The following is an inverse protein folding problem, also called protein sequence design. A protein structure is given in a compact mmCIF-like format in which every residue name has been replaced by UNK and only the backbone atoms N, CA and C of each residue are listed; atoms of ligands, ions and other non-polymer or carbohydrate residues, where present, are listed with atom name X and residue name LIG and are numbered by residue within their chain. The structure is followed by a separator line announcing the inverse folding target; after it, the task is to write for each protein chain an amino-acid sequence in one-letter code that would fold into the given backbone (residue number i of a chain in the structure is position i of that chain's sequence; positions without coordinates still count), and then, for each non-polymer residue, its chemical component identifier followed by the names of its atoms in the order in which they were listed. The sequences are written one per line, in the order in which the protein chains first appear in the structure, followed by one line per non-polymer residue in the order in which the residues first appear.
data_IF_106961979981
#
_entry.id   IF_106961979981
#
_cell.length_a   1.000
_cell.length_b   1.000
_cell.length_c   1.000
_cell.angle_alpha   90.00
_cell.angle_beta   90.00
_cell.angle_gamma   90.00
#
_symmetry.space_group_name_H-M   'P 1'
#
loop_
_entity.id
_entity.type
_entity.pdbx_description
1 polymer ?
#
# COMPACT_ATOMS: atom_id res chain seq x y z
N UNK A 1 15.07 -10.67 10.82
CA UNK A 1 14.95 -9.87 9.68
C UNK A 1 15.24 -8.79 9.55
N UNK A 2 15.85 -7.92 8.69
CA UNK A 2 15.85 -6.81 8.80
C UNK A 2 14.80 -6.21 7.79
N UNK A 3 14.14 -4.73 7.29
CA UNK A 3 13.96 -4.41 6.64
C UNK A 3 14.24 -5.00 5.02
N UNK A 4 15.15 -4.33 4.98
CA UNK A 4 16.31 -5.07 4.01
C UNK A 4 16.38 -6.14 3.46
N UNK A 5 16.12 -6.97 4.56
CA UNK A 5 16.64 -8.60 4.09
C UNK A 5 14.69 -9.21 3.42
N UNK A 6 14.18 -8.38 4.22
CA UNK A 6 12.73 -8.64 3.84
C UNK A 6 12.10 -8.17 2.36
N UNK A 7 12.56 -6.84 2.06
CA UNK A 7 12.29 -5.72 0.71
C UNK A 7 13.37 -7.04 -0.44
N UNK A 8 14.11 -7.57 -0.32
CA UNK A 8 14.87 -8.32 -0.81
C UNK A 8 14.01 -9.81 -1.97
N UNK A 9 13.07 -10.50 -0.81
CA UNK A 9 12.00 -11.38 -1.43
C UNK A 9 11.37 -10.67 -2.31
N UNK A 10 11.35 -9.34 -2.57
CA UNK A 10 10.55 -8.39 -3.62
C UNK A 10 11.20 -8.26 -4.73
N UNK A 11 12.15 -8.11 -4.96
CA UNK A 11 13.08 -7.42 -5.64
C UNK A 11 13.26 -8.27 -6.88
N UNK A 12 11.91 -8.45 -7.43
CA UNK A 12 11.58 -9.32 -8.78
C UNK A 12 12.04 -8.44 -10.28
N UNK A 13 12.90 -8.73 -11.23
CA UNK A 13 13.70 -8.76 -12.01
C UNK A 13 14.40 -6.99 -12.07
N UNK A 14 15.19 -7.52 -10.78
CA UNK A 14 16.57 -6.64 -10.19
C UNK A 14 16.01 -5.49 -10.13
N UNK A 15 14.73 -5.09 -9.63
CA UNK A 15 14.45 -3.75 -9.18
C UNK A 15 15.14 -3.43 -7.65
N UNK A 16 15.36 -2.19 -7.36
CA UNK A 16 16.03 -2.14 -6.40
C UNK A 16 15.80 -0.95 -5.59
N UNK A 17 14.18 -0.13 -6.00
CA UNK A 17 13.92 1.05 -5.62
C UNK A 17 12.95 0.42 -4.14
N UNK A 18 13.41 0.57 -2.98
CA UNK A 18 12.69 0.64 -1.79
C UNK A 18 11.22 0.73 -2.08
N UNK A 19 10.71 2.03 -2.82
CA UNK A 19 8.85 1.90 -2.46
C UNK A 19 8.22 1.34 -3.70
N UNK A 20 8.80 0.65 -4.55
CA UNK A 20 8.65 -0.46 -5.80
C UNK A 20 8.60 -1.40 -4.67
N UNK A 21 9.75 -2.16 -4.16
CA UNK A 21 9.68 -3.01 -3.62
C UNK A 21 8.26 -3.47 -2.25
N UNK A 22 8.74 -1.93 -1.50
CA UNK A 22 7.78 -2.10 -0.40
C UNK A 22 6.07 -2.07 -1.05
N UNK A 23 5.98 -1.73 -2.10
CA UNK A 23 4.61 -1.57 -2.84
C UNK A 23 4.05 -3.09 -3.01
N UNK A 24 5.36 -3.78 -3.48
CA UNK A 24 5.13 -5.54 -4.15
C UNK A 24 4.89 -6.29 -2.63
N UNK A 25 5.41 -5.33 -1.48
CA UNK A 25 5.64 -6.20 -0.44
C UNK A 25 4.03 -5.71 0.53
N UNK A 26 3.20 -4.99 0.15
CA UNK A 26 1.76 -4.62 0.98
C UNK A 26 0.68 -5.66 -0.29
N UNK A 27 1.51 -5.57 -1.60
CA UNK A 27 0.51 -6.12 -2.47
C UNK A 27 0.43 -7.64 -2.48
N UNK A 28 1.95 -8.20 -1.94
CA UNK A 28 1.82 -10.24 -2.20
C UNK A 28 2.55 -10.45 -0.65
N UNK A 29 2.75 -9.76 0.07
CA UNK A 29 3.30 -10.06 1.35
C UNK A 29 1.97 -10.55 2.44
N UNK A 30 2.38 -11.36 3.21
CA UNK A 30 1.39 -11.40 4.41
C UNK A 30 1.33 -10.44 5.27
N UNK A 31 0.71 -9.58 5.50
CA UNK A 31 0.26 -8.60 6.58
C UNK A 31 1.17 -8.39 7.95
N UNK A 32 1.28 -10.18 8.40
CA UNK A 32 1.91 -10.11 9.64
C UNK A 32 3.40 -10.16 9.41
N UNK A 33 3.88 -10.22 8.50
CA UNK A 33 5.24 -10.38 8.15
C UNK A 33 5.78 -8.69 7.51
N UNK A 34 4.80 -8.26 7.26
CA UNK A 34 5.05 -6.44 7.24
C UNK A 34 4.77 -6.23 8.37
N UNK A 35 3.88 -5.72 8.99
CA UNK A 35 3.54 -5.14 10.01
C UNK A 35 4.27 -4.97 11.45
N UNK A 36 5.55 -5.85 12.14
CA UNK A 36 6.49 -5.88 12.45
C UNK A 36 7.41 -4.99 12.37
N UNK A 37 7.93 -4.97 10.60
CA UNK A 37 9.20 -4.60 10.11
C UNK A 37 8.77 -3.21 9.92
N UNK A 38 7.37 -2.70 9.31
CA UNK A 38 7.14 -1.56 8.83
C UNK A 38 6.38 -0.48 10.11
N UNK A 39 6.15 0.99 10.18
CA UNK A 39 6.02 1.66 10.92
C UNK A 39 4.13 1.75 10.45
N UNK A 40 3.13 2.12 10.47
CA UNK A 40 1.50 1.97 10.44
C UNK A 40 1.34 3.21 9.12
N UNK A 41 2.18 4.43 9.57
CA UNK A 41 2.25 5.50 9.19
C UNK A 41 3.03 5.69 7.67
N UNK A 42 4.14 4.76 7.30
CA UNK A 42 4.99 4.40 6.03
C UNK A 42 4.36 3.76 5.32
N UNK A 43 3.51 2.58 5.92
CA UNK A 43 2.78 1.84 4.91
C UNK A 43 1.77 3.19 4.52
N UNK A 44 1.11 3.46 5.49
CA UNK A 44 0.27 4.05 4.80
C UNK A 44 0.21 4.85 3.69
N UNK A 45 1.16 6.29 3.79
CA UNK A 45 2.23 7.29 2.94
C UNK A 45 2.21 6.28 1.53
N UNK A 46 2.59 5.19 1.70
CA UNK A 46 2.80 4.30 0.40
C UNK A 46 1.92 3.47 -0.40
N UNK A 47 0.63 3.25 0.82
CA UNK A 47 -0.61 3.18 0.26
C UNK A 47 -1.17 3.77 -0.30
N UNK A 48 -1.64 5.09 0.39
CA UNK A 48 -2.08 6.35 -0.19
C UNK A 48 -1.66 6.62 -1.28
N UNK A 49 -0.47 6.99 -1.47
CA UNK A 49 0.46 7.26 -2.97
C UNK A 49 0.09 6.45 -3.73
N UNK A 50 -0.06 4.78 -3.97
CA UNK A 50 -0.09 3.95 -4.94
C UNK A 50 -1.29 3.78 -4.75
N UNK A 51 -2.60 3.85 -4.67
CA UNK A 51 -3.36 3.69 -4.59
C UNK A 51 -3.98 2.98 -5.55
N UNK A 52 -3.85 3.47 -6.88
CA UNK A 52 -4.32 3.17 -8.21
C UNK A 52 -3.52 1.47 -8.39
N UNK A 53 -2.46 0.92 -7.96
CA UNK A 53 -2.19 -0.22 -7.68
C UNK A 53 -2.65 -1.01 -7.26
N UNK A 54 -4.09 -1.04 -6.26
CA UNK A 54 -4.06 -1.59 -5.48
C UNK A 54 -5.64 -2.22 -6.26
N UNK A 55 -5.80 -3.57 -6.35
CA UNK A 55 -7.68 -3.98 -6.64
C UNK A 55 -8.67 -3.63 -5.36
N UNK A 56 -9.70 -3.37 -5.64
CA UNK A 56 -11.13 -3.10 -4.88
C UNK A 56 -10.64 -3.95 -3.59
N UNK A 57 -10.60 -5.33 -3.78
CA UNK A 57 -10.23 -6.54 -2.68
C UNK A 57 -8.95 -5.56 -1.50
N UNK A 58 -7.97 -5.39 -1.88
CA UNK A 58 -6.78 -5.35 -1.12
C UNK A 58 -6.96 -4.42 -0.47
N UNK A 59 -7.55 -2.72 -1.47
CA UNK A 59 -7.87 -1.75 -0.89
C UNK A 59 -9.23 -1.50 0.52
N UNK A 60 -9.52 -2.16 0.28
CA UNK A 60 -10.46 -2.77 1.31
C UNK A 60 -9.76 -3.07 2.49
N UNK A 61 -8.98 -4.29 2.45
CA UNK A 61 -8.30 -4.86 4.20
C UNK A 61 -7.34 -3.53 4.17
N UNK A 62 -6.31 -3.10 3.33
CA UNK A 62 -5.46 -2.04 3.58
C UNK A 62 -5.85 -1.08 4.60
N UNK A 63 -7.22 -0.65 4.01
CA UNK A 63 -8.09 1.01 4.74
C UNK A 63 -8.31 0.18 5.97
N UNK A 64 -8.65 -1.04 6.12
CA UNK A 64 -8.74 -1.76 7.77
C UNK A 64 -8.01 -1.53 8.62
N UNK A 65 -6.40 -2.55 8.05
CA UNK A 65 -5.05 -2.56 8.51
C UNK A 65 -4.99 -1.27 8.75
N UNK A 66 -4.40 -0.34 7.84
CA UNK A 66 -3.97 0.71 8.10
C UNK A 66 -4.66 1.59 8.63
N UNK A 67 -5.89 1.98 9.33
CA UNK A 67 -6.73 2.69 10.18
C UNK A 67 -7.04 3.86 9.08
N UNK A 68 -7.49 4.19 7.80
CA UNK A 68 -6.98 5.03 6.83
C UNK A 68 -8.22 5.63 7.06
N UNK A 69 -8.78 6.49 7.35
CA UNK A 69 -10.11 7.78 7.44
C UNK A 69 -10.71 7.87 5.71
N UNK A 70 -11.94 8.06 5.68
CA UNK A 70 -12.37 8.15 4.15
C UNK A 70 -11.97 9.37 3.45
N UNK A 71 -12.20 10.30 4.49
CA UNK A 71 -11.62 11.52 4.04
C UNK A 71 -10.05 11.60 3.65
N UNK A 72 -9.47 10.34 4.46
CA UNK A 72 -8.16 10.30 4.08
C UNK A 72 -7.69 10.11 2.80
N UNK A 73 -8.50 8.89 2.20
CA UNK A 73 -8.56 8.01 0.80
C UNK A 73 -9.18 9.14 0.32
N UNK A 74 -10.12 9.96 0.10
CA UNK A 74 -10.70 10.74 -0.75
C UNK A 74 -10.05 11.98 -0.78
N UNK A 75 -9.23 12.59 -0.33
CA UNK A 75 -8.13 14.03 -0.46
C UNK A 75 -6.86 13.30 -1.44
N UNK A 76 -6.45 11.97 -1.07
CA UNK A 76 -5.76 11.26 -2.12
C UNK A 76 -5.55 10.31 -3.39
N UNK A 77 -7.35 10.53 -3.52
CA UNK A 77 -7.95 10.11 -4.43
C UNK A 77 -8.74 10.86 -5.50
N UNK A 78 -8.66 12.25 -4.98
CA UNK A 78 -8.74 13.92 -5.87
C UNK A 78 -7.41 14.15 -6.47
N UNK A 79 -6.59 13.71 -5.84
CA UNK A 79 -4.90 14.37 -6.29
C UNK A 79 -5.10 13.36 -7.09
N UNK A 80 -5.49 11.90 -7.30
CA UNK A 80 -4.86 11.03 -8.74
C UNK A 80 -5.97 11.27 -9.28
N UNK A 81 -6.04 11.66 -10.44
CA UNK A 81 -6.94 11.59 -11.45
C UNK A 81 -7.76 10.30 -12.32
N UNK A 82 -7.01 9.28 -11.80
CA UNK A 82 -6.91 7.92 -11.93
C UNK A 82 -8.11 7.01 -11.06
N UNK A 83 -8.54 7.56 -9.96
CA UNK A 83 -9.05 7.82 -9.17
C UNK A 83 -10.40 8.09 -8.50
N UNK A 84 -10.91 9.05 -10.04
CA UNK A 84 -12.60 10.05 -9.09
C UNK A 84 -13.53 8.30 -9.62
N UNK A 85 -13.43 7.30 -10.13
CA UNK A 85 -14.21 6.62 -10.03
C UNK A 85 -14.53 5.48 -8.96
N UNK A 86 -13.70 5.24 -8.11
CA UNK A 86 -13.83 4.32 -6.48
C UNK A 86 -15.02 4.57 -6.13
N UNK A 87 -15.39 6.02 -5.95
CA UNK A 87 -16.22 6.15 -4.39
C UNK A 87 -18.21 6.23 -5.13
N UNK A 88 -17.91 5.14 -5.58
CA UNK A 88 -19.71 4.58 -6.06
C UNK A 88 -19.81 3.92 -5.17
N UNK A 89 -20.49 4.57 -3.92
CA UNK A 89 -21.49 3.41 -2.54
C UNK A 89 -22.28 2.92 -3.23
N UNK A 90 -22.30 1.54 -2.31
CA UNK A 90 -23.40 0.41 -2.50
C UNK A 90 -23.45 0.02 -1.26
#
# INVERSE_FOLDING_TARGET
MTQEEFLKKYSWDGERSREELLIRAILYANPLEIAPLFSKEELKGIFLNNLHRFHRKDRSFWKVVLEVSEDELKRYSEKNFREGSILIPY
#
